data_IF_362803896910
#
_entry.id   IF_362803896910
#
_cell.length_a   1.000
_cell.length_b   1.000
_cell.length_c   1.000
_cell.angle_alpha   90.00
_cell.angle_beta   90.00
_cell.angle_gamma   90.00
#
_symmetry.space_group_name_H-M   'P 1'
#
loop_
_entity.id
_entity.type
_entity.pdbx_description
1 polymer ?
#
# COMPACT_ATOMS: atom_id res chain seq x y z
N UNK A 1 35.29 15.56 25.52
CA UNK A 1 34.38 15.31 26.88
C UNK A 1 33.19 14.56 26.08
N UNK A 2 33.38 13.22 25.77
CA UNK A 2 32.34 12.47 25.34
C UNK A 2 31.29 12.16 26.26
N UNK A 3 30.42 12.85 25.42
CA UNK A 3 28.48 12.48 26.46
C UNK A 3 28.46 10.69 26.19
N UNK A 4 28.79 10.18 26.90
CA UNK A 4 27.99 8.91 26.97
C UNK A 4 26.20 9.26 26.88
N UNK A 5 25.55 8.56 26.12
CA UNK A 5 24.21 8.36 25.86
C UNK A 5 23.43 8.05 26.72
N UNK A 6 23.48 7.91 28.48
CA UNK A 6 22.47 6.28 29.20
C UNK A 6 21.31 5.65 28.48
N UNK A 7 21.08 4.66 27.82
CA UNK A 7 20.81 3.72 27.73
C UNK A 7 19.51 4.14 28.67
N UNK A 8 19.45 4.08 30.01
CA UNK A 8 18.28 4.42 30.70
C UNK A 8 17.83 6.37 30.30
N UNK A 9 18.30 7.26 29.50
CA UNK A 9 17.75 8.20 29.37
C UNK A 9 16.55 8.11 28.27
N UNK A 10 16.38 6.96 27.51
CA UNK A 10 15.70 7.83 26.39
C UNK A 10 14.39 6.90 26.65
N UNK A 11 13.96 6.09 27.81
CA UNK A 11 12.81 5.29 28.17
C UNK A 11 11.42 6.50 28.56
N UNK A 12 11.93 7.20 29.55
CA UNK A 12 11.33 8.38 30.10
C UNK A 12 10.56 9.49 29.53
N UNK A 13 11.41 9.60 28.28
CA UNK A 13 11.70 11.20 28.06
C UNK A 13 11.03 10.70 27.03
N UNK A 14 10.38 9.65 25.68
CA UNK A 14 9.41 9.66 24.62
C UNK A 14 8.06 9.61 25.40
N UNK A 15 7.73 8.97 26.40
CA UNK A 15 6.78 9.23 27.04
C UNK A 15 6.29 10.64 27.86
N UNK A 16 7.13 11.25 27.79
CA UNK A 16 7.01 12.50 28.47
C UNK A 16 7.23 13.29 27.65
N UNK A 17 7.58 13.63 26.30
CA UNK A 17 7.62 14.36 25.21
C UNK A 17 6.08 14.29 24.45
N UNK A 18 5.66 12.91 24.25
CA UNK A 18 4.18 12.70 24.12
C UNK A 18 3.15 13.47 25.11
N UNK A 19 4.04 13.67 26.40
CA UNK A 19 2.88 14.09 27.30
C UNK A 19 3.15 15.46 27.48
N UNK A 20 4.40 15.93 27.81
CA UNK A 20 4.48 17.50 28.00
C UNK A 20 4.72 18.48 26.51
N UNK A 21 5.07 17.52 25.61
CA UNK A 21 6.11 18.71 24.48
C UNK A 21 5.58 17.76 22.92
N UNK A 22 4.01 18.32 22.27
CA UNK A 22 3.92 18.08 20.98
C UNK A 22 5.12 17.84 19.85
N UNK A 23 6.44 18.05 19.72
CA UNK A 23 7.13 17.91 18.78
C UNK A 23 7.18 17.05 18.45
N UNK A 24 6.86 16.54 16.74
CA UNK A 24 6.90 15.72 16.19
C UNK A 24 8.39 15.39 15.84
N UNK A 25 9.34 16.24 15.26
CA UNK A 25 10.96 15.90 15.03
C UNK A 25 11.56 15.22 16.11
N UNK A 26 10.91 15.85 17.19
CA UNK A 26 11.81 15.56 18.59
C UNK A 26 11.10 13.57 18.83
N UNK A 27 10.12 13.35 18.44
CA UNK A 27 9.66 12.18 18.85
C UNK A 27 10.27 11.05 17.66
N UNK A 28 10.61 11.61 16.86
CA UNK A 28 11.27 10.92 14.72
C UNK A 28 12.41 11.06 15.81
N UNK A 29 13.67 11.78 15.93
CA UNK A 29 14.10 11.85 16.70
C UNK A 29 14.61 10.72 17.81
N UNK A 30 13.98 10.57 18.36
CA UNK A 30 13.67 9.73 19.51
C UNK A 30 13.72 8.10 19.31
N UNK A 31 12.50 8.29 18.56
CA UNK A 31 12.56 7.03 17.49
C UNK A 31 13.78 5.97 16.93
N UNK A 32 14.71 6.93 16.13
CA UNK A 32 15.54 6.95 15.17
C UNK A 32 16.83 6.28 16.04
N UNK A 33 16.76 6.35 17.26
CA UNK A 33 17.80 6.59 18.61
C UNK A 33 17.24 5.14 19.16
N UNK A 34 16.44 4.24 19.03
CA UNK A 34 16.85 2.71 18.99
C UNK A 34 15.53 2.60 20.71
N UNK A 35 14.22 3.12 20.57
CA UNK A 35 12.86 2.98 21.32
C UNK A 35 12.55 1.14 21.46
N UNK A 36 12.55 0.92 22.76
CA UNK A 36 11.51 -0.46 22.94
C UNK A 36 10.25 -0.40 22.50
N UNK A 37 9.32 -1.19 22.03
CA UNK A 37 8.31 -1.26 21.28
C UNK A 37 7.09 -0.75 22.11
N UNK A 38 7.35 -1.95 23.76
CA UNK A 38 6.65 -1.10 24.81
C UNK A 38 6.91 0.84 25.01
N UNK A 39 7.37 1.27 24.93
CA UNK A 39 7.43 2.40 25.27
C UNK A 39 6.85 3.45 24.05
N UNK A 40 6.71 2.44 22.88
CA UNK A 40 6.43 3.11 21.45
C UNK A 40 4.87 2.92 21.53
N UNK A 41 4.30 1.67 21.99
CA UNK A 41 2.89 1.45 22.05
C UNK A 41 2.35 2.11 23.29
N UNK A 42 2.78 2.53 24.45
CA UNK A 42 2.35 3.31 25.58
C UNK A 42 2.11 5.18 24.70
N UNK A 43 3.29 5.11 24.33
CA UNK A 43 3.15 6.76 23.67
C UNK A 43 1.92 6.49 22.44
N UNK A 44 1.89 5.93 21.72
CA UNK A 44 0.67 5.57 20.63
C UNK A 44 -0.55 5.99 21.70
N UNK A 45 -0.62 4.80 22.59
CA UNK A 45 -2.11 4.91 23.25
C UNK A 45 -2.17 6.55 24.04
N UNK A 46 -1.59 7.08 24.70
CA UNK A 46 -1.24 9.09 24.92
C UNK A 46 -1.35 9.31 23.83
N UNK A 47 -0.88 9.40 22.77
CA UNK A 47 -1.35 10.24 21.70
C UNK A 47 -2.22 10.72 21.04
N UNK A 48 -2.94 8.50 20.79
CA UNK A 48 -4.53 8.98 20.38
C UNK A 48 -5.53 9.46 21.20
N UNK A 49 -5.41 9.10 22.64
CA UNK A 49 -6.34 10.11 24.08
C UNK A 49 -6.07 11.44 23.25
N UNK A 50 -4.53 12.38 23.00
CA UNK A 50 -4.64 13.40 22.74
C UNK A 50 -5.15 14.17 21.40
N UNK A 51 -5.24 13.20 20.56
CA UNK A 51 -5.65 13.27 18.82
C UNK A 51 -4.74 13.78 18.24
N UNK A 52 -2.78 13.46 18.46
CA UNK A 52 -1.84 14.81 17.86
C UNK A 52 -1.30 13.38 16.47
N UNK A 53 -2.35 13.56 15.52
CA UNK A 53 -2.03 12.30 14.55
C UNK A 53 -0.70 12.86 13.86
N UNK A 54 -0.33 13.70 13.98
CA UNK A 54 1.00 14.02 13.04
C UNK A 54 1.78 12.65 13.87
N UNK A 55 2.02 12.73 14.92
CA UNK A 55 3.19 11.81 16.49
C UNK A 55 2.57 10.01 15.74
N UNK A 56 0.89 10.62 15.90
CA UNK A 56 0.06 9.10 16.00
C UNK A 56 0.85 8.38 14.60
N UNK A 57 0.70 9.09 13.50
CA UNK A 57 1.40 8.45 12.30
C UNK A 57 3.10 8.19 12.44
N UNK A 58 4.01 8.80 13.08
CA UNK A 58 5.21 8.52 13.34
C UNK A 58 5.07 7.07 14.23
N UNK A 59 4.65 7.06 15.44
CA UNK A 59 4.28 5.84 16.31
C UNK A 59 4.08 4.75 15.42
N UNK A 60 2.75 4.85 14.56
CA UNK A 60 2.50 3.79 13.99
C UNK A 60 3.44 3.28 12.97
N UNK A 61 3.86 4.09 12.15
CA UNK A 61 4.95 4.04 11.46
C UNK A 61 6.35 2.63 11.72
N UNK A 62 5.95 3.14 12.49
CA UNK A 62 7.74 2.49 13.44
C UNK A 62 7.43 1.31 14.07
N UNK A 63 5.72 0.77 14.75
CA UNK A 63 5.43 -0.22 15.17
C UNK A 63 4.22 -1.27 13.90
N UNK A 64 3.88 -0.57 12.89
CA UNK A 64 3.08 -1.49 12.34
C UNK A 64 3.72 -1.61 10.98
N UNK A 65 4.61 -1.07 10.52
CA UNK A 65 4.99 -1.31 9.19
C UNK A 65 6.24 -2.28 8.72
N UNK A 66 6.13 -3.28 8.25
CA UNK A 66 6.63 -4.77 7.67
C UNK A 66 7.01 -4.70 6.18
N UNK A 67 8.06 -4.05 6.07
CA UNK A 67 8.43 -4.05 4.30
C UNK A 67 8.99 -4.88 3.49
N UNK A 68 9.34 -5.85 4.68
CA UNK A 68 9.44 -7.43 4.37
C UNK A 68 8.59 -8.11 3.58
N UNK A 69 6.97 -7.86 4.13
CA UNK A 69 6.21 -8.58 3.95
C UNK A 69 4.74 -7.70 2.76
N UNK A 70 5.01 -6.76 2.75
CA UNK A 70 4.52 -5.60 2.04
C UNK A 70 3.35 -5.37 3.03
N UNK A 71 3.32 -5.33 4.19
CA UNK A 71 2.36 -5.46 5.21
C UNK A 71 2.03 -4.45 6.31
N UNK A 72 0.98 -3.61 6.44
CA UNK A 72 0.75 -2.95 7.90
C UNK A 72 -0.26 -3.92 9.40
N UNK A 73 0.98 -4.06 9.69
CA UNK A 73 -0.03 -4.87 11.36
C UNK A 73 -0.27 -3.82 12.42
N UNK A 74 -1.54 -3.28 12.20
CA UNK A 74 -1.77 -3.13 12.91
C UNK A 74 -2.95 -3.50 14.22
N UNK A 75 -2.59 -4.70 14.59
CA UNK A 75 -3.67 -5.83 15.30
C UNK A 75 -3.08 -5.66 16.63
N UNK A 76 -4.36 -5.55 17.63
CA UNK A 76 -4.06 -5.48 18.95
C UNK A 76 -3.42 -4.16 19.54
N UNK A 77 -3.64 -3.01 19.23
CA UNK A 77 -3.15 -2.01 19.66
C UNK A 77 -3.95 -1.24 20.27
N UNK A 78 -5.72 -1.70 20.68
CA UNK A 78 -6.87 -1.26 21.56
C UNK A 78 -6.81 0.43 21.09
N UNK A 79 -6.78 1.00 19.42
CA UNK A 79 -6.60 2.52 19.33
C UNK A 79 -8.63 2.49 19.15
N UNK A 80 -9.30 2.03 19.05
CA UNK A 80 -11.10 2.03 19.17
C UNK A 80 -11.15 3.12 18.23
N UNK A 81 -10.66 3.97 17.57
CA UNK A 81 -10.94 4.53 16.17
C UNK A 81 -9.31 4.23 14.90
N UNK A 82 -10.37 4.45 13.65
CA UNK A 82 -8.65 5.00 12.70
C UNK A 82 -9.82 6.07 11.97
N UNK A 83 -8.34 7.18 11.71
CA UNK A 83 -8.42 8.17 10.94
C UNK A 83 -7.56 8.16 9.39
N UNK A 84 -7.76 8.45 7.98
CA UNK A 84 -7.43 8.42 7.42
C UNK A 84 -5.97 9.02 7.55
N UNK A 85 -5.85 10.00 8.14
CA UNK A 85 -4.37 10.98 8.25
C UNK A 85 -3.27 10.33 9.53
N UNK A 86 -3.94 9.36 9.81
CA UNK A 86 -3.01 8.46 10.33
C UNK A 86 -2.28 6.81 9.39
N UNK A 87 -3.04 6.63 9.13
CA UNK A 87 -2.65 5.39 7.63
C UNK A 87 -2.02 6.23 6.60
N UNK A 88 -2.59 7.32 5.89
CA UNK A 88 -1.73 7.97 4.58
C UNK A 88 -0.11 7.88 4.72
N UNK A 89 0.50 8.24 5.50
CA UNK A 89 1.64 8.15 5.86
C UNK A 89 2.42 6.93 6.26
N UNK A 90 1.56 5.83 6.24
CA UNK A 90 2.04 4.43 6.37
C UNK A 90 2.46 3.77 5.12
N UNK A 91 1.44 4.19 4.11
CA UNK A 91 1.45 3.99 2.89
C UNK A 91 2.68 4.73 2.02
N UNK A 92 3.17 3.39 1.13
CA UNK A 92 4.82 4.01 0.29
C UNK A 92 3.79 4.81 -0.45
N UNK A 93 4.40 6.47 -0.82
CA UNK A 93 4.02 7.09 -1.76
C UNK A 93 4.41 6.67 -3.07
N UNK A 94 4.02 6.89 -4.22
CA UNK A 94 4.18 6.77 -5.81
C UNK A 94 5.19 7.67 -5.79
N UNK A 95 5.34 8.96 -5.41
CA UNK A 95 5.96 10.11 -5.78
C UNK A 95 7.66 10.04 -4.97
N UNK A 96 8.02 8.97 -4.30
CA UNK A 96 8.98 8.59 -3.65
C UNK A 96 9.98 8.36 -4.69
N UNK A 97 9.79 8.05 -5.76
CA UNK A 97 10.72 7.74 -6.58
C UNK A 97 11.46 9.02 -7.00
N UNK A 98 12.72 9.09 -6.27
CA UNK A 98 13.74 10.06 -6.11
C UNK A 98 13.71 11.24 -5.07
N UNK A 99 13.62 10.89 -3.85
CA UNK A 99 14.61 11.39 -3.02
C UNK A 99 15.49 9.76 -2.77
N UNK A 100 16.05 9.14 -3.50
CA UNK A 100 17.96 9.18 -3.44
C UNK A 100 18.33 10.22 -3.09
N UNK A 101 18.67 9.91 -1.44
CA UNK A 101 19.31 11.22 -1.09
C UNK A 101 20.45 11.17 -2.03
N UNK A 102 20.35 12.12 -3.39
CA UNK A 102 21.62 12.33 -4.24
C UNK A 102 22.97 12.73 -3.49
N UNK A 103 23.43 12.00 -2.84
CA UNK A 103 24.65 12.59 -2.27
C UNK A 103 25.61 12.77 -3.71
N UNK A 104 25.76 13.58 -3.31
CA UNK A 104 27.23 14.64 -4.38
C UNK A 104 27.66 13.36 -5.31
N UNK A 105 28.28 12.20 -4.73
CA UNK A 105 28.60 10.79 -5.49
C UNK A 105 27.48 10.24 -6.39
N UNK A 106 26.34 10.57 -6.35
CA UNK A 106 25.51 9.61 -7.32
C UNK A 106 25.19 10.50 -8.14
N UNK A 107 25.28 12.31 -8.55
CA UNK A 107 25.19 13.02 -9.48
C UNK A 107 26.49 12.78 -10.03
N UNK A 108 27.73 12.90 -9.67
CA UNK A 108 29.09 12.86 -10.14
C UNK A 108 28.86 11.34 -11.01
N UNK A 109 28.73 10.42 -10.33
CA UNK A 109 28.33 9.34 -11.25
C UNK A 109 27.52 9.14 -12.45
N UNK A 110 26.43 9.58 -12.40
CA UNK A 110 25.15 9.99 -13.44
C UNK A 110 26.33 11.04 -14.55
N UNK A 111 26.65 11.74 -14.15
CA UNK A 111 27.63 12.84 -14.88
C UNK A 111 28.60 12.49 -15.50
N UNK A 112 29.45 11.48 -14.96
CA UNK A 112 30.46 10.57 -15.41
C UNK A 112 30.19 9.32 -16.59
N UNK A 113 29.08 8.78 -16.18
CA UNK A 113 28.57 8.15 -17.16
C UNK A 113 28.12 8.06 -18.71
N UNK A 114 27.37 9.40 -18.00
CA UNK A 114 27.13 10.68 -19.36
C UNK A 114 28.02 10.99 -20.15
N UNK A 115 29.31 11.26 -19.47
CA UNK A 115 30.36 11.99 -20.26
C UNK A 115 31.03 10.79 -21.27
N UNK A 116 30.58 9.46 -20.69
CA UNK A 116 31.55 8.28 -20.96
C UNK A 116 30.56 7.83 -22.41
N UNK A 117 29.38 7.94 -22.19
CA UNK A 117 28.69 7.65 -23.39
C UNK A 117 28.23 8.57 -24.57
N UNK A 118 28.72 9.65 -24.40
CA UNK A 118 29.24 10.96 -24.84
C UNK A 118 30.25 10.53 -25.86
N UNK A 119 31.58 10.12 -25.27
CA UNK A 119 32.66 10.07 -26.03
C UNK A 119 32.62 8.67 -26.75
N UNK A 120 31.89 7.36 -26.88
CA UNK A 120 31.70 6.34 -27.30
C UNK A 120 31.08 6.48 -28.89
N UNK A 121 30.22 7.90 -28.36
CA UNK A 121 29.32 8.04 -29.67
C UNK A 121 30.06 9.06 -30.84
N UNK A 122 30.73 10.22 -30.19
CA UNK A 122 32.48 10.58 -31.07
C UNK A 122 33.18 9.76 -31.78
N UNK A 123 33.52 8.69 -31.04
CA UNK A 123 34.43 7.95 -31.64
C UNK A 123 33.95 6.83 -32.65
N UNK A 124 33.00 6.64 -32.83
CA UNK A 124 31.77 5.84 -34.02
C UNK A 124 31.57 6.87 -35.41
N UNK A 125 31.73 8.20 -35.72
CA UNK A 125 31.94 9.07 -36.48
C UNK A 125 33.08 9.73 -37.23
N UNK A 126 34.04 9.13 -37.34
CA UNK A 126 34.85 9.41 -38.48
C UNK A 126 35.13 9.02 -39.71
N UNK A 127 34.56 9.61 -40.49
CA UNK A 127 34.63 9.35 -41.86
C UNK A 127 34.28 10.58 -42.53
N UNK A 128 35.17 11.64 -42.86
CA UNK A 128 34.86 12.44 -44.35
C UNK A 128 35.06 14.16 -43.98
N UNK A 129 35.94 14.84 -44.41
CA UNK A 129 36.22 15.58 -44.94
C UNK A 129 36.28 17.02 -44.60
N UNK A 130 37.16 17.57 -43.92
CA UNK A 130 37.78 18.93 -44.11
C UNK A 130 36.67 20.05 -44.17
N UNK A 131 37.01 20.93 -43.19
CA UNK A 131 36.51 22.69 -43.06
C UNK A 131 37.20 23.60 -42.10
N UNK A 132 38.24 24.21 -42.08
CA UNK A 132 38.22 25.31 -40.91
C UNK A 132 37.55 26.11 -39.79
N UNK A 133 37.66 26.39 -38.77
CA UNK A 133 38.32 27.51 -38.33
C UNK A 133 37.85 27.76 -36.73
N UNK A 134 38.94 29.03 -36.22
CA UNK A 134 39.14 28.62 -34.67
C UNK A 134 38.19 28.87 -33.59
N UNK A 135 38.83 28.96 -32.40
CA UNK A 135 39.01 29.62 -31.13
C UNK A 135 37.33 30.33 -30.97
N UNK A 136 37.12 30.00 -29.63
CA UNK A 136 37.15 30.52 -28.55
C UNK A 136 36.86 30.14 -27.19
N UNK A 137 37.47 30.03 -25.81
CA UNK A 137 37.87 30.05 -24.70
C UNK A 137 36.99 30.50 -23.90
N UNK A 138 36.39 30.86 -22.49
CA UNK A 138 36.14 30.95 -21.65
C UNK A 138 35.22 32.17 -21.99
N UNK A 139 33.48 31.70 -21.41
CA UNK A 139 33.06 32.75 -20.77
C UNK A 139 31.73 32.36 -19.76
N UNK A 140 32.01 32.67 -18.35
CA UNK A 140 31.09 33.07 -17.69
C UNK A 140 30.16 31.46 -17.11
N UNK A 141 30.42 31.22 -15.46
CA UNK A 141 29.57 30.68 -14.69
C UNK A 141 28.59 32.18 -13.78
N UNK A 142 27.57 30.77 -13.34
CA UNK A 142 26.48 32.34 -12.73
C UNK A 142 25.79 33.70 -13.79
N UNK A 143 24.29 32.56 -13.13
CA UNK A 143 23.61 33.23 -12.48
C UNK A 143 22.28 32.18 -12.63
N UNK A 144 21.69 32.03 -11.69
CA UNK A 144 20.29 31.56 -11.17
C UNK A 144 19.03 32.56 -11.81
N UNK A 145 18.42 32.15 -12.39
CA UNK A 145 16.60 31.87 -11.38
C UNK A 145 15.67 31.81 -12.31
N UNK A 146 15.00 31.30 -11.56
CA UNK A 146 13.26 30.95 -11.47
C UNK A 146 12.33 30.85 -13.01
N UNK A 147 11.14 30.37 -12.89
CA UNK A 147 10.11 29.38 -11.97
C UNK A 147 9.31 28.40 -12.92
N UNK A 148 8.19 27.86 -12.75
CA UNK A 148 7.77 26.86 -12.45
C UNK A 148 6.95 26.08 -13.81
N UNK A 149 6.67 24.96 -13.99
CA UNK A 149 5.70 24.45 -15.23
C UNK A 149 4.49 23.96 -14.37
N UNK A 150 3.29 24.49 -15.16
CA UNK A 150 1.85 23.93 -14.67
C UNK A 150 1.42 22.50 -15.52
N UNK A 151 0.50 21.94 -14.73
CA UNK A 151 0.05 20.83 -15.75
C UNK A 151 -0.96 20.91 -17.14
N UNK A 152 -0.46 20.44 -18.04
CA UNK A 152 -1.86 19.60 -18.46
C UNK A 152 -1.22 19.31 -20.28
N UNK A 153 -1.76 18.02 -20.37
CA UNK A 153 -1.48 17.63 -21.77
C UNK A 153 -2.42 16.58 -21.94
N UNK A 154 -3.78 17.01 -22.79
CA UNK A 154 -4.76 16.18 -22.82
C UNK A 154 -4.72 15.83 -24.29
N UNK A 155 -5.37 14.32 -24.76
CA UNK A 155 -5.49 13.72 -25.82
C UNK A 155 -6.30 13.83 -26.96
N UNK A 156 -5.58 13.75 -28.06
CA UNK A 156 -5.93 13.56 -29.14
C UNK A 156 -5.38 13.33 -30.70
N UNK A 157 -5.32 12.16 -30.83
CA UNK A 157 -4.29 11.64 -32.47
C UNK A 157 -5.56 11.12 -33.16
N UNK A 158 -5.03 12.28 -34.56
CA UNK A 158 -6.26 11.57 -35.57
C UNK A 158 -5.14 10.82 -36.24
N UNK A 159 -6.18 9.98 -37.43
CA UNK A 159 -5.93 9.34 -38.23
C UNK A 159 -5.00 9.94 -39.18
N UNK A 160 -3.78 9.05 -40.16
CA UNK A 160 -3.97 8.75 -41.47
C UNK A 160 -2.71 7.90 -41.84
N UNK A 161 -2.75 6.49 -42.30
CA UNK A 161 -2.60 5.66 -43.68
C UNK A 161 -1.17 6.16 -43.86
N UNK A 162 -0.49 4.97 -44.44
CA UNK A 162 -0.79 3.95 -45.15
C UNK A 162 0.70 2.96 -45.80
N UNK A 163 0.65 1.99 -45.94
CA UNK A 163 1.27 0.93 -46.99
C UNK A 163 2.18 -0.71 -46.28
N UNK A 164 1.68 -2.04 -46.48
CA UNK A 164 2.35 -2.92 -47.38
C UNK A 164 3.27 -3.69 -47.30
N UNK A 165 3.38 -4.83 -47.38
CA UNK A 165 3.54 -5.38 -47.75
C UNK A 165 4.96 -7.19 -46.73
N UNK A 166 4.74 -8.28 -46.88
CA UNK A 166 5.42 -9.07 -47.43
C UNK A 166 6.16 -10.23 -46.11
N UNK A 167 5.40 -10.98 -46.44
CA UNK A 167 5.61 -12.85 -46.28
C UNK A 167 6.71 -13.34 -45.72
N UNK A 168 6.55 -14.41 -44.78
CA UNK A 168 6.95 -16.09 -44.52
C UNK A 168 7.99 -16.28 -43.69
N UNK A 169 7.41 -17.68 -43.18
CA UNK A 169 7.81 -18.41 -42.04
C UNK A 169 9.71 -18.56 -42.17
N UNK A 170 9.87 -18.90 -40.87
CA UNK A 170 11.14 -19.91 -40.80
C UNK A 170 11.17 -19.99 -38.74
N UNK A 171 11.59 -21.10 -38.86
CA UNK A 171 11.79 -21.80 -37.34
C UNK A 171 12.95 -21.77 -37.00
N UNK A 172 13.25 -21.63 -35.95
CA UNK A 172 14.55 -22.63 -35.76
C UNK A 172 14.99 -22.44 -34.08
N UNK A 173 15.05 -23.91 -33.19
CA UNK A 173 14.89 -24.32 -32.07
C UNK A 173 16.09 -22.99 -31.11
N UNK A 174 15.87 -22.80 -30.20
CA UNK A 174 16.60 -23.03 -29.07
C UNK A 174 16.51 -22.89 -27.74
N UNK A 175 16.88 -24.14 -26.78
CA UNK A 175 15.79 -24.59 -25.37
C UNK A 175 15.59 -22.96 -24.40
N UNK A 176 14.66 -22.37 -23.67
CA UNK A 176 14.94 -21.96 -22.44
C UNK A 176 13.85 -22.31 -21.50
N UNK A 177 14.61 -23.59 -21.15
CA UNK A 177 14.17 -24.49 -19.64
C UNK A 177 14.54 -23.58 -18.67
N UNK A 178 14.29 -23.31 -17.92
CA UNK A 178 14.61 -22.74 -16.30
C UNK A 178 15.48 -21.57 -16.03
N UNK A 179 15.02 -20.16 -16.18
CA UNK A 179 15.89 -19.48 -15.70
C UNK A 179 15.51 -17.93 -15.74
N UNK A 180 14.08 -17.32 -16.21
CA UNK A 180 13.60 -16.11 -15.99
C UNK A 180 12.68 -16.21 -14.72
N UNK A 181 12.51 -16.71 -13.80
CA UNK A 181 11.50 -16.39 -12.45
C UNK A 181 11.92 -14.87 -11.75
N UNK A 182 12.20 -14.02 -12.68
CA UNK A 182 13.39 -12.80 -11.88
C UNK A 182 12.91 -11.57 -12.04
N UNK A 183 11.59 -11.59 -13.52
CA UNK A 183 11.39 -10.15 -13.74
C UNK A 183 10.27 -9.99 -12.04
N UNK A 184 11.24 -10.09 -11.09
CA UNK A 184 10.05 -9.60 -9.57
C UNK A 184 10.25 -7.84 -10.21
N UNK A 185 9.02 -7.04 -10.98
CA UNK A 185 8.55 -6.24 -10.46
C UNK A 185 8.26 -6.18 -8.92
N UNK A 186 9.24 -5.56 -8.46
CA UNK A 186 9.12 -5.60 -7.04
C UNK A 186 8.29 -4.94 -6.15
N UNK A 187 7.25 -4.67 -6.43
CA UNK A 187 5.99 -4.03 -5.66
C UNK A 187 6.13 -2.99 -4.22
N UNK A 188 5.64 -1.42 -5.01
CA UNK A 188 5.71 -0.60 -4.18
C UNK A 188 4.43 -0.53 -3.58
N UNK A 189 3.95 -1.80 -3.14
CA UNK A 189 2.45 -1.68 -2.77
C UNK A 189 1.95 -2.47 -1.84
N UNK A 190 1.55 -1.73 -0.84
CA UNK A 190 1.12 -2.65 0.80
C UNK A 190 -0.27 -3.88 0.18
N UNK A 191 0.21 -5.43 0.30
CA UNK A 191 -0.73 -6.30 -0.08
C UNK A 191 -1.84 -6.86 0.91
N UNK A 192 -1.47 -6.54 2.62
CA UNK A 192 -2.21 -6.76 3.69
C UNK A 192 -2.17 -5.89 4.88
N UNK A 193 -3.12 -5.89 4.70
CA UNK A 193 -3.45 -4.81 5.85
C UNK A 193 -4.40 -5.25 7.04
N UNK A 194 -3.73 -5.16 8.51
CA UNK A 194 -4.12 -5.82 9.99
C UNK A 194 -4.53 -4.74 10.57
N UNK A 195 -5.93 -5.22 11.13
CA UNK A 195 -6.23 -3.87 11.74
C UNK A 195 -7.35 -4.85 13.02
N UNK A 196 -6.99 -5.82 13.24
CA UNK A 196 -7.71 -6.94 14.36
C UNK A 196 -7.56 -6.19 16.04
N UNK A 197 -8.52 -6.58 16.55
CA UNK A 197 -7.85 -6.62 17.96
C UNK A 197 -7.99 -5.60 18.40
N UNK A 198 -8.91 -4.38 17.66
CA UNK A 198 -8.69 -2.98 18.11
C UNK A 198 -10.01 -2.01 18.67
N UNK A 199 -10.90 -3.08 19.30
CA UNK A 199 -12.48 -2.10 19.32
C UNK A 199 -12.84 -1.30 18.62
N UNK A 200 -12.73 -1.06 16.94
CA UNK A 200 -13.18 -0.85 16.35
C UNK A 200 -14.65 -1.01 15.61
N UNK A 201 -15.55 0.51 16.05
CA UNK A 201 -17.00 -0.03 16.08
C UNK A 201 -17.11 0.38 14.30
N UNK A 202 -16.65 0.73 13.60
CA UNK A 202 -16.84 1.23 12.08
C UNK A 202 -15.39 1.48 11.45
N UNK A 203 -15.42 1.34 10.13
CA UNK A 203 -14.19 1.86 9.42
C UNK A 203 -14.67 2.67 8.06
N UNK A 204 -15.03 3.64 8.66
CA UNK A 204 -15.39 4.57 7.17
C UNK A 204 -14.84 4.99 7.07
N UNK A 205 -13.38 5.50 7.49
CA UNK A 205 -12.71 5.99 7.38
C UNK A 205 -11.07 5.34 6.00
N UNK A 206 -11.70 4.06 6.13
CA UNK A 206 -11.05 3.58 5.01
C UNK A 206 -12.09 3.19 3.39
N UNK A 207 -13.36 3.85 3.65
CA UNK A 207 -14.20 3.99 2.34
C UNK A 207 -14.16 5.43 1.80
N UNK A 208 -13.99 6.41 2.86
CA UNK A 208 -14.22 7.80 2.21
C UNK A 208 -12.59 7.67 1.13
N UNK A 209 -13.28 8.63 0.14
CA UNK A 209 -12.20 9.01 -0.96
C UNK A 209 -11.39 9.80 -0.45
N UNK A 210 -10.06 9.23 -0.32
CA UNK A 210 -8.70 9.76 0.67
C UNK A 210 -7.73 9.71 -0.16
N UNK A 211 -6.37 9.83 0.46
CA UNK A 211 -4.86 9.50 0.37
C UNK A 211 -4.91 8.42 0.27
N UNK A 212 -5.30 7.37 0.92
CA UNK A 212 -4.77 5.98 0.82
C UNK A 212 -5.57 5.16 0.02
N UNK A 213 -7.11 5.58 -0.50
CA UNK A 213 -7.65 5.18 -1.67
C UNK A 213 -6.91 4.32 -2.99
N UNK A 214 -6.10 4.92 -3.32
CA UNK A 214 -5.02 4.48 -4.55
C UNK A 214 -4.27 3.24 -3.52
N UNK A 215 -3.80 2.79 -2.74
CA UNK A 215 -3.33 2.23 -2.13
C UNK A 215 -4.15 0.95 -1.61
N UNK A 216 -5.27 0.94 -1.27
CA UNK A 216 -6.20 -0.11 -1.03
C UNK A 216 -6.51 -0.55 -2.31
N UNK A 217 -6.99 -0.12 -3.66
CA UNK A 217 -6.69 -0.89 -4.68
C UNK A 217 -6.04 -2.05 -4.96
N UNK A 218 -4.46 -2.12 -4.07
CA UNK A 218 -3.71 -3.27 -4.71
C UNK A 218 -3.82 -4.33 -3.39
N UNK A 219 -5.00 -3.94 -2.22
CA UNK A 219 -4.96 -4.56 -0.88
C UNK A 219 -4.99 -6.29 -1.39
N UNK A 220 -4.23 -7.25 -1.02
CA UNK A 220 -5.07 -8.39 -1.21
C UNK A 220 -5.41 -8.90 0.20
N UNK A 221 -4.93 -8.72 1.09
CA UNK A 221 -5.53 -8.87 2.57
C UNK A 221 -5.78 -8.01 3.47
N UNK A 222 -7.01 -8.56 4.02
CA UNK A 222 -7.94 -7.23 5.22
C UNK A 222 -7.94 -7.91 6.17
N UNK A 223 -7.71 -8.07 7.57
CA UNK A 223 -7.70 -8.70 8.67
C UNK A 223 -8.42 -7.33 9.84
N UNK A 224 -9.47 -7.94 10.02
CA UNK A 224 -10.67 -7.15 10.83
C UNK A 224 -11.24 -7.32 11.76
N UNK A 225 -11.09 -8.70 11.90
CA UNK A 225 -11.10 -9.74 13.22
C UNK A 225 -11.15 -9.13 14.82
N UNK A 226 -11.97 -9.71 15.58
CA UNK A 226 -11.70 -8.90 16.86
C UNK A 226 -12.10 -7.86 17.24
N UNK A 227 -12.88 -7.16 16.34
CA UNK A 227 -13.58 -5.74 16.47
C UNK A 227 -14.71 -5.80 16.74
N UNK A 228 -15.74 -4.67 17.06
CA UNK A 228 -16.77 -4.22 17.38
C UNK A 228 -17.27 -3.54 16.22
N UNK A 229 -17.17 -4.48 14.75
CA UNK A 229 -17.60 -3.47 13.80
C UNK A 229 -19.37 -4.36 13.70
N UNK A 230 -20.37 -3.13 13.13
CA UNK A 230 -22.05 -4.18 13.05
C UNK A 230 -22.05 -3.83 11.51
N UNK A 231 -21.13 -3.25 10.62
CA UNK A 231 -21.72 -2.78 9.46
C UNK A 231 -20.23 -3.38 8.29
N UNK A 232 -20.47 -3.68 7.09
CA UNK A 232 -19.01 -3.02 6.25
C UNK A 232 -19.00 -2.12 5.29
N UNK A 233 -18.70 -1.01 5.30
CA UNK A 233 -19.14 0.31 4.21
C UNK A 233 -18.98 -0.43 2.58
N UNK A 234 -20.14 -0.42 1.76
CA UNK A 234 -20.35 -0.42 0.66
C UNK A 234 -19.62 -0.37 -0.41
N UNK A 235 -18.96 1.41 -0.23
CA UNK A 235 -18.26 2.00 -1.42
C UNK A 235 -16.81 1.39 -1.26
N UNK A 236 -16.55 0.62 0.10
CA UNK A 236 -15.23 -0.23 0.45
C UNK A 236 -14.96 -1.13 -0.77
N UNK A 237 -16.11 -2.06 -1.07
CA UNK A 237 -16.04 -3.22 -2.12
C UNK A 237 -15.40 -2.80 -3.12
N UNK A 238 -16.08 -1.34 -3.58
CA UNK A 238 -15.85 -1.14 -4.85
C UNK A 238 -14.02 -0.48 -4.96
N UNK A 239 -13.40 -0.24 -3.69
CA UNK A 239 -12.31 0.48 -3.75
C UNK A 239 -11.31 -0.88 -3.72
N UNK A 240 -11.95 -1.75 -3.03
CA UNK A 240 -10.63 -3.14 -2.66
C UNK A 240 -10.46 -4.24 -4.12
N UNK A 241 -10.24 -3.67 -5.00
CA UNK A 241 -10.33 -4.45 -6.53
C UNK A 241 -9.55 -5.65 -6.52
N UNK A 242 -8.36 -6.06 -6.19
CA UNK A 242 -7.55 -7.05 -5.75
C UNK A 242 -7.85 -7.77 -4.17
N UNK A 243 -8.22 -7.72 -3.68
CA UNK A 243 -8.97 -8.66 -2.23
C UNK A 243 -9.73 -9.78 -2.39
N UNK A 244 -8.76 -10.81 -2.43
CA UNK A 244 -8.72 -12.19 -2.07
C UNK A 244 -8.88 -13.17 -0.39
N UNK A 245 -8.30 -12.33 0.30
CA UNK A 245 -8.74 -12.64 1.62
C UNK A 245 -9.52 -11.35 2.53
N UNK A 246 -10.67 -11.82 3.32
CA UNK A 246 -11.33 -10.57 3.80
C UNK A 246 -11.51 -11.80 5.36
N UNK A 247 -11.43 -11.18 6.56
CA UNK A 247 -11.32 -11.71 7.65
C UNK A 247 -12.28 -10.39 8.47
N UNK A 248 -13.85 -10.97 9.03
CA UNK A 248 -14.62 -9.99 9.66
C UNK A 248 -15.21 -11.19 10.52
N UNK A 249 -14.06 -12.13 11.75
CA UNK A 249 -14.68 -13.04 12.61
C UNK A 249 -14.75 -12.28 13.46
N UNK A 250 -15.50 -12.46 14.86
CA UNK A 250 -15.91 -12.30 16.10
C UNK A 250 -15.69 -10.45 15.78
N UNK A 251 -17.20 -10.19 15.17
CA UNK A 251 -17.52 -8.86 15.20
C UNK A 251 -19.19 -8.84 15.84
N UNK A 252 -19.48 -7.95 15.49
CA UNK A 252 -21.03 -7.34 15.86
C UNK A 252 -21.85 -7.40 14.50
N UNK A 253 -22.20 -8.01 14.06
CA UNK A 253 -22.95 -8.01 12.76
C UNK A 253 -24.04 -8.96 12.90
N UNK A 254 -24.96 -8.24 12.82
CA UNK A 254 -26.39 -8.66 12.69
C UNK A 254 -26.99 -9.13 11.62
N UNK A 255 -26.49 -8.73 10.54
CA UNK A 255 -26.96 -9.16 9.06
C UNK A 255 -25.80 -9.77 8.61
N UNK A 256 -25.91 -10.40 6.91
CA UNK A 256 -24.99 -10.56 6.32
C UNK A 256 -25.08 -9.71 5.39
N UNK A 257 -23.89 -8.91 4.82
CA UNK A 257 -23.61 -7.97 3.97
C UNK A 257 -23.35 -8.38 2.78
N UNK A 258 -24.52 -8.80 1.71
CA UNK A 258 -24.62 -10.31 0.49
C UNK A 258 -23.69 -8.80 -0.27
N UNK A 259 -23.46 -7.54 -0.16
CA UNK A 259 -22.59 -6.55 -1.78
C UNK A 259 -21.21 -7.14 -1.36
N UNK A 260 -20.39 -7.51 -0.07
CA UNK A 260 -19.46 -8.04 -0.31
C UNK A 260 -19.42 -9.46 -1.22
N UNK A 261 -20.24 -10.11 -1.84
CA UNK A 261 -20.08 -10.74 -2.72
C UNK A 261 -20.43 -10.74 -3.82
N UNK A 262 -19.97 -9.02 -4.06
CA UNK A 262 -19.81 -8.44 -5.67
C UNK A 262 -18.99 -8.37 -6.06
N UNK A 263 -17.49 -8.98 -5.00
CA UNK A 263 -16.06 -8.21 -5.25
C UNK A 263 -15.36 -9.38 -5.91
N UNK A 264 -14.61 -9.23 -6.96
CA UNK A 264 -14.50 -9.48 -8.09
C UNK A 264 -13.68 -10.79 -7.50
N UNK A 265 -12.63 -10.84 -6.50
CA UNK A 265 -11.07 -11.45 -6.46
C UNK A 265 -11.15 -12.16 -4.98
N UNK A 266 -12.62 -12.15 -4.75
CA UNK A 266 -12.74 -12.71 -2.73
C UNK A 266 -12.27 -14.02 -2.97
N UNK A 267 -11.84 -14.68 -2.88
CA UNK A 267 -11.39 -16.15 -2.41
C UNK A 267 -11.40 -16.73 -1.27
N UNK A 268 -11.29 -16.06 0.51
CA UNK A 268 -11.58 -16.53 1.48
C UNK A 268 -12.56 -15.23 2.03
N UNK A 269 -13.77 -15.87 2.47
CA UNK A 269 -14.42 -14.78 3.51
C UNK A 269 -15.03 -15.64 4.29
N UNK A 270 -14.47 -14.94 5.33
CA UNK A 270 -14.64 -15.23 7.30
C UNK A 270 -15.67 -13.94 8.11
N UNK A 271 -16.95 -14.66 8.27
CA UNK A 271 -17.42 -13.61 9.14
C UNK A 271 -18.24 -14.61 10.33
N UNK A 272 -17.49 -15.87 10.87
CA UNK A 272 -17.65 -16.37 11.67
C UNK A 272 -17.69 -15.65 13.33
N UNK A 273 -18.11 -16.51 14.21
CA UNK A 273 -18.67 -15.38 15.54
C UNK A 273 -19.42 -14.52 15.78
N UNK A 274 -20.29 -14.36 14.54
CA UNK A 274 -20.92 -12.76 14.63
C UNK A 274 -22.66 -13.04 15.15
N UNK A 275 -23.55 -12.25 15.01
CA UNK A 275 -24.81 -12.20 15.20
C UNK A 275 -25.54 -12.36 14.12
N UNK A 276 -24.91 -13.04 13.12
CA UNK A 276 -26.09 -13.20 12.07
C UNK A 276 -27.18 -14.17 11.47
N UNK A 277 -27.90 -13.77 11.23
CA UNK A 277 -29.05 -14.75 11.22
C UNK A 277 -30.07 -14.14 11.77
N UNK A 278 -31.63 -14.76 11.58
CA UNK A 278 -31.80 -16.34 11.59
C UNK A 278 -31.40 -16.72 10.32
N UNK A 279 -31.59 -16.25 9.36
CA UNK A 279 -31.82 -16.47 7.61
C UNK A 279 -31.23 -15.20 7.01
N UNK A 280 -30.14 -15.75 5.61
CA UNK A 280 -29.75 -15.05 4.72
C UNK A 280 -30.31 -15.55 3.28
N UNK A 281 -30.95 -14.50 2.76
CA UNK A 281 -31.42 -14.50 1.72
C UNK A 281 -30.65 -13.89 0.56
N UNK A 282 -30.00 -14.28 -0.31
CA UNK A 282 -28.84 -14.13 -1.26
C UNK A 282 -29.77 -13.56 -2.61
N UNK A 283 -29.42 -12.38 -3.17
CA UNK A 283 -30.10 -12.03 -4.00
C UNK A 283 -29.29 -13.17 -4.99
N UNK A 284 -30.73 -13.90 -6.30
CA UNK A 284 -29.91 -14.47 -7.22
C UNK A 284 -29.36 -13.82 -8.15
N UNK A 285 -29.47 -12.37 -8.86
CA UNK A 285 -28.50 -11.82 -9.80
C UNK A 285 -27.15 -11.17 -9.46
N UNK A 286 -26.62 -11.29 -8.22
CA UNK A 286 -25.38 -11.26 -7.54
C UNK A 286 -24.34 -12.79 -8.03
N UNK A 287 -23.20 -12.65 -8.24
CA UNK A 287 -22.09 -13.64 -8.61
C UNK A 287 -21.07 -13.03 -7.88
N UNK A 288 -20.55 -14.38 -7.29
CA UNK A 288 -19.32 -14.55 -6.67
C UNK A 288 -18.33 -15.36 -7.41
N UNK A 289 -17.91 -15.67 -8.17
CA UNK A 289 -17.07 -16.10 -9.30
C UNK A 289 -16.07 -16.83 -8.73
N UNK A 290 -15.35 -15.98 -7.68
CA UNK A 290 -14.02 -16.62 -7.78
C UNK A 290 -14.07 -16.92 -5.81
N UNK A 291 -15.23 -16.92 -4.95
CA UNK A 291 -14.99 -17.35 -3.38
C UNK A 291 -15.20 -18.84 -3.44
N UNK A 292 -14.21 -19.46 -2.60
CA UNK A 292 -13.84 -20.80 -2.66
C UNK A 292 -13.96 -21.13 -0.96
N UNK A 293 -13.80 -20.29 0.19
CA UNK A 293 -14.05 -20.60 1.07
C UNK A 293 -14.97 -19.37 1.92
N UNK A 294 -16.23 -19.89 2.60
CA UNK A 294 -17.02 -19.06 3.31
C UNK A 294 -17.70 -19.57 4.64
N UNK A 295 -16.00 -19.01 5.77
CA UNK A 295 -17.08 -19.49 6.99
C UNK A 295 -18.22 -18.39 7.75
N UNK A 296 -19.16 -19.35 8.11
CA UNK A 296 -20.51 -18.12 8.75
C UNK A 296 -20.60 -19.08 10.42
N UNK A 297 -19.73 -19.82 10.97
CA UNK A 297 -19.91 -20.34 12.06
C UNK A 297 -20.03 -19.76 12.92
N UNK A 298 -20.41 -20.11 14.01
CA UNK A 298 -20.91 -19.57 15.21
C UNK A 298 -21.64 -18.24 15.49
N UNK A 299 -22.54 -18.32 14.25
CA UNK A 299 -23.45 -17.11 14.37
C UNK A 299 -25.17 -17.99 14.47
N UNK A 300 -25.87 -16.71 14.49
CA UNK A 300 -27.54 -17.25 14.88
C UNK A 300 -28.10 -17.92 13.69
N UNK A 301 -27.32 -18.47 12.51
CA UNK A 301 -28.16 -19.11 11.42
C UNK A 301 -28.91 -19.94 11.99
N UNK A 302 -30.10 -20.61 11.37
CA UNK A 302 -31.66 -21.38 11.88
C UNK A 302 -31.62 -22.39 10.69
N UNK A 303 -30.81 -21.89 9.02
CA UNK A 303 -30.85 -22.44 8.11
C UNK A 303 -29.74 -22.33 7.04
N UNK A 304 -29.07 -23.13 6.18
CA UNK A 304 -27.97 -22.39 5.31
C UNK A 304 -28.65 -21.46 4.41
N UNK A 305 -27.78 -20.48 3.71
CA UNK A 305 -28.22 -19.35 3.45
C UNK A 305 -28.81 -19.77 2.26
N UNK A 306 -30.19 -19.05 1.50
CA UNK A 306 -30.99 -19.17 0.72
C UNK A 306 -30.23 -18.59 -1.15
N UNK A 307 -30.26 -19.63 -2.12
CA UNK A 307 -29.81 -18.78 -3.23
C UNK A 307 -28.07 -19.46 -3.16
N UNK A 308 -27.54 -19.64 -2.08
CA UNK A 308 -26.22 -19.94 -2.20
C UNK A 308 -25.08 -20.54 -3.27
N UNK A 309 -26.08 -21.10 -3.81
CA UNK A 309 -25.54 -22.19 -4.81
C UNK A 309 -25.94 -21.28 -6.38
N UNK A 310 -26.49 -20.34 -6.35
CA UNK A 310 -26.64 -19.35 -7.54
C UNK A 310 -25.84 -18.58 -7.83
N UNK A 311 -24.89 -17.91 -6.61
CA UNK A 311 -24.49 -16.87 -6.04
C UNK A 311 -22.65 -17.11 -6.23
N UNK A 312 -22.52 -18.26 -5.76
CA UNK A 312 -21.44 -18.94 -5.53
C UNK A 312 -20.74 -20.23 -5.86
N UNK A 313 -20.06 -20.34 -7.40
CA UNK A 313 -20.12 -20.90 -8.16
C UNK A 313 -19.05 -22.12 -8.15
N UNK A 314 -18.13 -21.57 -7.54
CA UNK A 314 -16.68 -22.19 -7.18
C UNK A 314 -16.50 -22.41 -5.29
N UNK A 315 -17.58 -22.38 -4.81
CA UNK A 315 -17.22 -22.38 -3.54
C UNK A 315 -16.62 -24.20 -3.29
N UNK A 316 -15.34 -24.31 -2.94
CA UNK A 316 -15.14 -25.63 -2.05
C UNK A 316 -15.57 -26.20 -0.78
N UNK A 317 -15.61 -25.32 0.29
CA UNK A 317 -15.67 -25.37 1.58
C UNK A 317 -16.61 -24.16 2.04
N UNK A 318 -17.87 -24.63 2.85
CA UNK A 318 -18.37 -23.72 3.49
C UNK A 318 -18.80 -24.32 4.92
N UNK A 319 -18.63 -23.65 5.34
CA UNK A 319 -18.55 -23.91 7.69
C UNK A 319 -19.66 -22.95 7.98
N UNK A 320 -20.76 -23.96 8.69
CA UNK A 320 -21.97 -23.37 9.62
C UNK A 320 -22.01 -23.85 10.78
N UNK A 321 -20.71 -25.14 11.40
CA UNK A 321 -20.63 -25.20 12.81
C UNK A 321 -21.10 -23.99 13.60
N UNK A 322 -21.76 -24.54 15.08
CA UNK A 322 -22.32 -23.34 15.79
C UNK A 322 -23.44 -22.91 15.54
#
# INVERSE_FOLDING_TARGET
>A
MGMKIDENWNHTHQVMVCEKESSPKLVELLLSSGSREQDVRKALTISIGKGDSQIISLLLRRLALDLANNSICLGGFCIGKIEPSWLGPLFPDKTSNLRKQTNIGSVLARMVLRYQTKSTVEEGAASGSVGNFSEDVLDKFDEWTFIPDSSMDSVFGQSDDLDSEGSSKLQSHMRHSDSISSLASEREYITSLDLSANELRDIDALSQKCCISGHLEHLEKLELHQNALTSFPQQLCETLKCLTHLDLHSNKFTSFPSYLLKMNCIVNLDVSRNDIGPLIVLDPAVKCPTLKQFNLSYNQLSAAPENLSNVVEKLEQLILEG
#
